data_IF_018490981692
#
_entry.id   IF_018490981692
#
_cell.length_a   1.000
_cell.length_b   1.000
_cell.length_c   1.000
_cell.angle_alpha   90.00
_cell.angle_beta   90.00
_cell.angle_gamma   90.00
#
_symmetry.space_group_name_H-M   'P 1'
#
loop_
_entity.id
_entity.type
_entity.pdbx_description
1 polymer ?
#
# COMPACT_ATOMS: atom_id res chain seq x y z
N UNK A 1 -15.03 -4.59 -16.68
CA UNK A 1 -15.64 -3.89 -15.27
C UNK A 1 -15.72 -3.07 -15.09
N UNK A 2 -14.44 -2.43 -14.63
CA UNK A 2 -14.14 -0.72 -13.63
C UNK A 2 -14.88 0.14 -14.49
N UNK A 3 -14.48 0.56 -15.87
CA UNK A 3 -15.46 1.25 -16.89
C UNK A 3 -16.98 1.16 -17.06
N UNK A 4 -17.05 -0.13 -17.35
CA UNK A 4 -18.83 -0.57 -17.39
C UNK A 4 -19.62 -0.32 -16.06
N UNK A 5 -18.96 -0.32 -14.50
CA UNK A 5 -19.37 0.17 -13.82
C UNK A 5 -19.48 1.84 -13.30
N UNK A 6 -18.93 2.75 -14.02
CA UNK A 6 -18.67 3.95 -13.55
C UNK A 6 -19.87 5.00 -14.87
N UNK A 7 -20.23 3.66 -16.12
CA UNK A 7 -20.94 4.35 -17.16
C UNK A 7 -22.47 3.95 -16.17
N UNK A 8 -22.48 3.20 -15.35
CA UNK A 8 -23.80 2.96 -14.52
C UNK A 8 -23.85 3.78 -13.20
N UNK A 9 -23.13 4.67 -12.91
CA UNK A 9 -23.31 5.56 -11.50
C UNK A 9 -22.95 5.15 -10.59
N UNK A 10 -22.26 3.46 -10.16
CA UNK A 10 -21.92 2.81 -9.42
C UNK A 10 -20.95 3.04 -9.21
N UNK A 11 -20.14 4.60 -8.68
CA UNK A 11 -18.82 5.02 -8.77
C UNK A 11 -18.26 4.19 -7.33
N UNK A 12 -18.59 3.66 -6.34
CA UNK A 12 -17.55 2.70 -5.29
C UNK A 12 -17.76 1.40 -6.22
N UNK A 13 -18.06 0.80 -6.77
CA UNK A 13 -17.79 -0.42 -7.05
C UNK A 13 -16.55 0.20 -8.80
N UNK A 14 -16.43 0.93 -8.85
CA UNK A 14 -15.89 1.18 -9.93
C UNK A 14 -14.24 1.48 -9.36
N UNK A 15 -14.27 2.31 -8.23
CA UNK A 15 -13.01 2.77 -7.02
C UNK A 15 -12.09 1.21 -7.16
N UNK A 16 -13.35 0.64 -6.21
CA UNK A 16 -12.92 -1.17 -6.43
C UNK A 16 -12.04 -1.42 -7.05
N UNK A 17 -12.99 -1.76 -7.72
CA UNK A 17 -12.00 -2.62 -9.12
C UNK A 17 -11.00 -1.72 -9.94
N UNK A 18 -11.11 -0.96 -9.90
CA UNK A 18 -9.58 0.06 -10.39
C UNK A 18 -8.53 0.31 -9.02
N UNK A 19 -8.87 0.16 -7.92
CA UNK A 19 -7.98 -0.28 -6.87
C UNK A 19 -7.39 -1.58 -6.83
N UNK A 20 -7.63 -2.30 -6.87
CA UNK A 20 -7.91 -3.86 -7.35
C UNK A 20 -6.99 -4.18 -8.51
N UNK A 21 -7.15 -3.48 -9.29
CA UNK A 21 -6.26 -3.39 -10.59
C UNK A 21 -5.21 -2.89 -10.57
N UNK A 22 -5.03 -1.80 -9.44
CA UNK A 22 -3.71 -0.98 -8.96
C UNK A 22 -3.06 -1.79 -8.58
N UNK A 23 -3.27 -2.81 -7.55
CA UNK A 23 -2.82 -3.31 -6.61
C UNK A 23 -1.87 -4.83 -7.14
N UNK A 24 -3.25 -5.25 -8.09
CA UNK A 24 -2.02 -6.65 -9.27
C UNK A 24 -1.10 -5.82 -9.75
N UNK A 25 -1.30 -4.56 -11.05
CA UNK A 25 -0.05 -3.98 -11.60
C UNK A 25 -0.51 -2.96 -11.21
N UNK A 26 0.48 -1.94 -10.60
CA UNK A 26 0.68 -0.39 -10.14
C UNK A 26 1.17 0.13 -11.37
N UNK A 27 0.02 1.39 -12.04
CA UNK A 27 0.14 1.81 -13.56
C UNK A 27 -0.14 3.47 -12.93
N UNK A 28 0.70 4.61 -13.41
CA UNK A 28 0.20 5.84 -13.05
C UNK A 28 -0.97 6.10 -13.88
N UNK A 29 -1.21 5.85 -14.99
CA UNK A 29 -2.68 5.64 -15.74
C UNK A 29 -4.01 5.78 -14.54
N UNK A 30 -3.62 4.61 -14.19
CA UNK A 30 -4.63 4.01 -13.54
C UNK A 30 -4.86 4.59 -12.27
N UNK A 31 -3.61 5.08 -11.22
CA UNK A 31 -4.09 5.97 -10.66
C UNK A 31 -4.79 7.41 -10.48
N UNK A 32 -4.15 8.07 -12.05
CA UNK A 32 -5.10 9.00 -11.90
C UNK A 32 -6.11 9.09 -12.63
N UNK A 33 -6.96 7.67 -12.82
CA UNK A 33 -7.99 8.11 -12.96
C UNK A 33 -8.59 7.36 -11.65
N UNK A 34 -8.34 6.92 -10.96
CA UNK A 34 -9.22 6.80 -9.78
C UNK A 34 -8.88 8.37 -8.32
N UNK A 35 -7.96 9.38 -8.86
CA UNK A 35 -7.60 10.38 -8.20
C UNK A 35 -8.68 11.30 -8.64
N UNK A 36 -8.87 10.87 -10.32
CA UNK A 36 -9.72 12.15 -10.83
C UNK A 36 -11.30 11.65 -10.07
N UNK A 37 -11.50 10.11 -10.48
CA UNK A 37 -12.85 9.96 -9.79
C UNK A 37 -13.42 10.20 -8.60
N UNK A 38 -12.11 9.79 -7.09
CA UNK A 38 -12.14 10.61 -6.17
C UNK A 38 -12.07 12.33 -6.06
N UNK A 39 -11.52 12.66 -6.64
CA UNK A 39 -12.04 14.33 -7.26
C UNK A 39 -13.49 14.89 -7.37
N UNK A 40 -13.80 13.99 -7.89
CA UNK A 40 -15.22 14.04 -8.78
C UNK A 40 -16.25 13.99 -7.10
N UNK A 41 -15.79 13.46 -6.69
CA UNK A 41 -16.88 12.47 -5.24
C UNK A 41 -16.30 12.72 -4.06
N UNK A 42 -15.35 14.12 -4.59
CA UNK A 42 -14.78 14.83 -2.88
C UNK A 42 -14.37 13.54 -1.63
N UNK A 43 -13.83 12.25 -2.71
CA UNK A 43 -13.34 11.29 -1.54
C UNK A 43 -11.70 11.25 -0.98
N UNK A 44 -11.65 10.97 -0.15
CA UNK A 44 -10.39 11.30 0.73
C UNK A 44 -9.31 10.00 0.57
N UNK A 45 -7.78 10.62 0.30
CA UNK A 45 -7.07 9.28 0.40
C UNK A 45 -6.45 9.41 -0.61
N UNK A 46 -6.74 9.84 -1.78
CA UNK A 46 -5.95 9.44 -3.37
C UNK A 46 -5.33 10.76 -4.14
N UNK A 47 -3.99 11.33 -3.11
CA UNK A 47 -3.60 12.53 -3.55
C UNK A 47 -3.14 12.58 -4.64
N UNK A 48 -3.23 13.78 -5.30
CA UNK A 48 -2.53 13.54 -6.88
C UNK A 48 -1.65 14.24 -7.13
N UNK A 49 -0.47 14.22 -6.21
CA UNK A 49 1.06 14.77 -5.83
C UNK A 49 2.48 13.53 -6.80
N UNK A 50 2.85 14.70 -7.34
CA UNK A 50 4.25 13.64 -8.35
C UNK A 50 4.52 12.87 -7.79
N UNK A 51 5.01 13.06 -6.02
CA UNK A 51 5.43 12.19 -4.57
C UNK A 51 4.68 10.98 -4.94
N UNK A 52 3.18 10.86 -5.44
CA UNK A 52 2.55 9.31 -5.52
C UNK A 52 3.28 9.05 -6.44
N UNK A 53 3.21 9.53 -7.62
CA UNK A 53 3.04 8.91 -9.00
C UNK A 53 4.60 8.15 -9.14
N UNK A 54 5.75 8.75 -8.31
CA UNK A 54 6.70 7.92 -7.96
C UNK A 54 6.82 7.47 -7.35
N UNK A 55 6.25 7.40 -6.63
CA UNK A 55 6.07 5.93 -5.67
C UNK A 55 5.17 4.81 -6.00
N UNK A 56 4.18 5.13 -7.22
CA UNK A 56 2.94 3.79 -7.72
C UNK A 56 4.21 3.04 -8.79
N UNK A 57 5.02 4.53 -9.30
CA UNK A 57 5.93 4.09 -10.41
C UNK A 57 7.35 2.83 -9.76
N UNK A 58 7.71 3.57 -8.59
CA UNK A 58 8.47 2.50 -7.86
C UNK A 58 8.02 1.44 -7.45
N UNK A 59 6.74 1.01 -7.13
CA UNK A 59 6.04 -0.29 -6.48
C UNK A 59 6.22 -1.20 -7.68
N UNK A 60 5.80 -0.81 -9.09
CA UNK A 60 5.99 -1.23 -10.23
C UNK A 60 7.14 -2.19 -10.08
N UNK A 61 7.96 -1.72 -9.76
CA UNK A 61 9.44 -2.50 -9.75
C UNK A 61 9.78 -3.18 -8.39
N UNK A 62 9.21 -2.89 -7.61
CA UNK A 62 9.46 -3.30 -6.33
C UNK A 62 9.80 -4.96 -6.41
N UNK A 63 8.80 -5.69 -7.02
CA UNK A 63 9.14 -7.00 -6.77
C UNK A 63 10.05 -7.28 -7.78
N UNK A 64 10.24 -7.22 -9.37
CA UNK A 64 11.52 -7.27 -9.88
C UNK A 64 12.47 -7.09 -9.62
N UNK A 65 13.01 -5.64 -9.08
CA UNK A 65 13.98 -5.47 -8.33
C UNK A 65 14.09 -6.51 -7.28
N UNK A 66 13.45 -7.22 -6.51
CA UNK A 66 13.71 -7.96 -5.09
C UNK A 66 14.67 -8.99 -5.76
N UNK A 67 13.72 -9.67 -7.06
CA UNK A 67 14.51 -10.80 -7.52
C UNK A 67 15.77 -10.86 -8.04
N UNK A 68 16.18 -9.70 -8.56
CA UNK A 68 17.31 -9.45 -9.11
C UNK A 68 18.20 -9.19 -8.17
N UNK A 69 17.82 -8.53 -7.01
CA UNK A 69 18.63 -7.94 -5.58
C UNK A 69 18.92 -9.78 -4.75
N UNK A 70 17.92 -10.54 -4.76
CA UNK A 70 18.14 -11.74 -4.09
C UNK A 70 18.70 -12.70 -5.27
N UNK A 71 18.93 -12.80 -6.38
CA UNK A 71 19.41 -13.51 -7.32
C UNK A 71 20.68 -13.01 -6.88
N UNK A 72 21.05 -11.62 -6.70
CA UNK A 72 22.74 -11.45 -6.73
C UNK A 72 23.12 -11.45 -5.47
N UNK A 73 22.38 -11.59 -4.43
CA UNK A 73 22.64 -11.93 -2.81
C UNK A 73 23.43 -13.63 -3.02
N UNK A 74 22.32 -14.53 -3.53
CA UNK A 74 23.21 -16.43 -3.66
C UNK A 74 23.98 -16.48 -4.53
N UNK A 75 24.35 -15.84 -5.63
CA UNK A 75 25.70 -15.53 -6.31
C UNK A 75 26.38 -15.01 -5.77
N UNK A 76 26.26 -13.76 -5.53
CA UNK A 76 27.33 -13.29 -4.36
C UNK A 76 28.01 -14.28 -3.30
N UNK A 77 26.89 -15.31 -2.97
CA UNK A 77 27.07 -16.09 -1.51
C UNK A 77 28.27 -17.12 -2.57
N UNK A 78 27.41 -17.48 -3.25
CA UNK A 78 28.36 -18.88 -4.19
C UNK A 78 29.26 -18.55 -4.82
N UNK A 79 30.12 -17.46 -5.26
CA UNK A 79 31.16 -16.96 -5.67
C UNK A 79 32.20 -16.80 -4.29
N UNK A 80 31.73 -15.74 -3.79
CA UNK A 80 32.55 -15.66 -2.14
C UNK A 80 32.91 -17.09 -2.08
N UNK A 81 32.05 -18.32 -1.65
CA UNK A 81 32.84 -19.21 -0.84
C UNK A 81 33.75 -20.00 -2.07
N UNK A 82 33.30 -20.54 -3.05
CA UNK A 82 33.63 -20.51 -4.21
C UNK A 82 35.27 -20.45 -4.15
N UNK A 83 35.66 -18.85 -4.39
CA UNK A 83 36.71 -18.37 -4.63
C UNK A 83 37.63 -18.35 -3.17
N UNK A 84 36.76 -19.13 -2.17
CA UNK A 84 37.78 -18.80 -0.58
C UNK A 84 38.19 -17.01 -0.40
N UNK A 85 37.13 -16.57 -0.75
CA UNK A 85 37.37 -14.63 -0.74
C UNK A 85 37.61 -14.20 0.39
N UNK A 86 38.66 -13.17 0.70
CA UNK A 86 39.32 -12.94 1.97
C UNK A 86 38.18 -11.74 2.81
N UNK A 87 38.56 -11.72 3.82
CA UNK A 87 37.59 -11.11 4.96
C UNK A 87 37.28 -9.67 4.52
N UNK A 88 37.91 -8.97 3.68
CA UNK A 88 37.35 -7.77 3.27
C UNK A 88 35.79 -7.74 2.42
N UNK A 89 36.44 -8.72 1.42
CA UNK A 89 35.21 -9.04 0.33
C UNK A 89 33.49 -9.41 0.99
N UNK A 90 33.81 -10.23 2.44
CA UNK A 90 32.70 -10.69 3.29
C UNK A 90 32.16 -9.30 3.40
N UNK A 91 33.08 -8.43 3.95
CA UNK A 91 32.37 -7.18 4.51
C UNK A 91 31.64 -6.43 4.06
N UNK A 92 31.54 -6.28 2.39
CA UNK A 92 31.27 -6.11 1.01
C UNK A 92 29.87 -6.70 1.15
N UNK A 93 29.71 -7.81 1.37
CA UNK A 93 28.64 -8.46 1.39
C UNK A 93 27.61 -8.49 2.33
N UNK A 94 28.32 -8.35 3.26
CA UNK A 94 27.42 -7.88 4.50
C UNK A 94 26.67 -6.52 4.39
N UNK A 95 27.31 -5.67 3.61
CA UNK A 95 27.04 -4.31 3.50
C UNK A 95 25.47 -4.22 2.58
N UNK A 96 26.12 -5.48 1.02
CA UNK A 96 25.19 -5.45 0.54
C UNK A 96 23.95 -6.20 0.89
N UNK A 97 23.91 -7.00 1.80
CA UNK A 97 22.51 -7.93 2.35
C UNK A 97 22.10 -6.89 3.22
N UNK A 98 22.83 -5.66 4.05
CA UNK A 98 22.47 -4.73 4.96
C UNK A 98 21.55 -3.73 4.12
N UNK A 99 21.96 -3.40 3.13
CA UNK A 99 21.23 -2.92 1.84
C UNK A 99 19.73 -3.27 1.48
N UNK A 100 20.00 -4.82 1.32
CA UNK A 100 18.95 -5.38 0.61
C UNK A 100 17.68 -5.44 1.99
N UNK A 101 17.93 -5.88 3.20
CA UNK A 101 17.35 -5.31 3.86
C UNK A 101 16.84 -4.28 4.69
N UNK A 102 17.20 -3.01 3.96
CA UNK A 102 16.78 -1.42 3.79
C UNK A 102 15.85 -1.76 2.88
N UNK A 103 15.96 -1.47 2.14
CA UNK A 103 14.97 -1.69 0.43
C UNK A 103 13.48 -3.11 0.99
N UNK A 104 13.71 -3.55 1.76
CA UNK A 104 12.76 -4.30 2.11
C UNK A 104 11.78 -3.91 2.87
N UNK A 105 12.10 -3.15 3.96
CA UNK A 105 11.55 -2.52 4.85
C UNK A 105 10.95 -1.29 4.57
N UNK A 106 11.66 -0.25 3.70
CA UNK A 106 11.44 0.97 3.40
C UNK A 106 10.66 1.03 2.36
N UNK A 107 10.22 0.28 1.05
CA UNK A 107 10.36 -0.06 -0.20
C UNK A 107 8.82 -0.87 -0.03
N UNK A 108 8.37 -1.45 1.01
CA UNK A 108 7.20 -2.39 1.10
C UNK A 108 6.45 -1.44 0.81
N UNK A 109 5.18 -2.17 -0.26
CA UNK A 109 4.17 -1.47 -0.37
C UNK A 109 2.99 -1.87 1.02
N UNK A 110 2.50 -0.50 1.49
CA UNK A 110 1.26 -0.58 2.71
C UNK A 110 0.18 -0.77 1.80
N UNK A 111 -0.40 -1.84 2.32
CA UNK A 111 -1.76 -2.24 2.18
C UNK A 111 -2.70 -1.44 2.37
N UNK A 112 -3.56 -0.58 1.37
CA UNK A 112 -5.05 0.09 1.72
C UNK A 112 -6.07 -0.78 1.75
N UNK A 113 -7.33 -0.24 2.79
CA UNK A 113 -8.54 -0.38 2.65
C UNK A 113 -9.18 0.86 1.86
N UNK A 114 -10.47 0.17 1.45
CA UNK A 114 -11.51 1.13 1.10
C UNK A 114 -12.77 1.00 1.63
N UNK A 115 -13.30 1.96 1.97
CA UNK A 115 -14.64 2.26 3.14
C UNK A 115 -15.49 1.74 2.16
N UNK A 116 -16.00 0.33 2.77
CA UNK A 116 -17.56 -0.56 2.35
C UNK A 116 -18.49 0.07 2.52
N UNK A 117 -18.43 0.81 3.77
CA UNK A 117 -19.91 1.06 4.61
C UNK A 117 -20.12 2.73 4.64
N UNK A 118 -21.17 3.11 4.21
CA UNK A 118 -21.57 4.94 4.15
C UNK A 118 -21.29 5.23 6.06
N UNK A 119 -20.68 6.42 6.24
CA UNK A 119 -20.53 6.42 7.60
C UNK A 119 -19.53 5.52 8.58
N UNK A 120 -19.00 4.88 8.06
CA UNK A 120 -17.66 4.06 9.07
C UNK A 120 -17.36 5.23 9.91
N UNK A 121 -17.60 4.66 10.94
CA UNK A 121 -16.48 5.63 12.46
C UNK A 121 -15.23 5.18 12.13
N UNK A 122 -15.10 6.74 12.41
CA UNK A 122 -13.35 6.16 13.08
C UNK A 122 -12.81 6.61 14.22
N UNK A 123 -12.45 5.79 15.22
CA UNK A 123 -12.38 5.66 16.35
C UNK A 123 -10.55 6.19 16.98
N UNK A 124 -10.76 6.43 18.08
CA UNK A 124 -9.38 6.96 18.72
C UNK A 124 -8.34 5.61 19.25
N UNK A 125 -9.17 4.52 19.17
CA UNK A 125 -8.92 3.41 19.80
C UNK A 125 -9.62 2.11 19.67
N UNK A 126 -9.06 0.81 19.65
CA UNK A 126 -9.90 -0.37 19.52
C UNK A 126 -10.86 -0.65 20.35
N UNK A 127 -12.47 0.10 20.14
CA UNK A 127 -12.92 -0.44 21.25
C UNK A 127 -13.93 0.57 20.96
N UNK A 128 -15.65 -0.36 21.50
CA UNK A 128 -16.36 0.42 21.06
C UNK A 128 -16.50 2.08 22.23
N UNK A 129 -16.18 2.52 23.18
CA UNK A 129 -15.82 3.12 24.15
C UNK A 129 -14.98 3.92 24.01
N UNK A 130 -13.88 3.96 23.05
CA UNK A 130 -13.02 4.77 22.42
C UNK A 130 -13.82 6.06 21.86
N UNK A 131 -13.15 7.32 22.15
CA UNK A 131 -13.58 8.65 21.61
C UNK A 131 -13.67 8.49 19.89
N UNK A 132 -14.70 8.80 19.54
CA UNK A 132 -15.02 9.05 17.71
C UNK A 132 -14.23 10.61 17.48
N UNK A 133 -14.07 9.85 16.45
CA UNK A 133 -12.84 10.80 16.10
C UNK A 133 -13.32 11.60 14.64
N UNK A 134 -14.03 10.60 13.88
CA UNK A 134 -14.58 11.28 12.70
C UNK A 134 -15.61 10.27 11.77
N UNK A 135 -16.11 10.05 10.95
CA UNK A 135 -16.70 9.42 9.98
C UNK A 135 -16.01 9.39 8.57
N UNK A 136 -15.74 8.50 7.82
CA UNK A 136 -15.36 8.42 6.57
C UNK A 136 -16.20 7.63 5.83
N UNK A 137 -16.35 8.86 4.67
CA UNK A 137 -16.88 8.20 3.48
C UNK A 137 -16.97 6.75 2.83
N UNK A 138 -18.13 6.59 2.22
CA UNK A 138 -17.87 5.28 1.21
C UNK A 138 -17.13 5.42 0.07
N UNK A 139 -16.15 4.76 0.12
CA UNK A 139 -14.82 5.16 -1.02
C UNK A 139 -14.10 5.90 -0.31
N UNK A 140 -13.61 6.32 0.52
CA UNK A 140 -12.45 6.45 1.08
C UNK A 140 -11.53 5.71 1.43
N UNK A 141 -10.46 5.89 0.85
CA UNK A 141 -8.81 5.19 0.78
C UNK A 141 -8.48 5.31 2.39
N UNK A 142 -8.15 4.25 2.98
CA UNK A 142 -7.51 4.66 4.41
C UNK A 142 -6.10 3.59 3.68
N UNK A 143 -4.90 4.05 4.65
CA UNK A 143 -3.62 3.47 4.64
C UNK A 143 -4.00 1.97 6.01
N UNK A 144 -3.40 1.17 5.50
CA UNK A 144 -4.04 0.23 7.13
C UNK A 144 -2.22 0.30 7.58
N UNK A 145 -2.36 0.42 8.41
CA UNK A 145 -1.07 0.42 9.61
C UNK A 145 -1.35 -1.23 10.00
N UNK A 146 -2.23 -2.01 10.53
CA UNK A 146 -2.05 -3.11 10.73
C UNK A 146 -3.57 -3.37 11.58
N UNK A 147 -3.40 -4.90 12.17
CA UNK A 147 -4.89 -5.09 12.72
C UNK A 147 -4.96 -5.44 14.14
N UNK A 148 -6.14 -5.42 14.70
CA UNK A 148 -5.57 -5.47 16.03
C UNK A 148 -7.71 -6.02 16.15
N UNK A 149 -7.86 -7.62 16.47
CA UNK A 149 -8.93 -8.29 16.80
C UNK A 149 -9.80 -8.17 15.52
N UNK A 150 -11.06 -7.41 15.58
CA UNK A 150 -11.94 -6.99 15.07
C UNK A 150 -12.01 -5.11 14.42
N UNK A 151 -10.45 -4.95 14.77
CA UNK A 151 -10.21 -3.57 13.92
C UNK A 151 -8.92 -3.34 13.27
N UNK A 152 -9.38 -2.65 12.35
CA UNK A 152 -8.07 -1.85 11.40
C UNK A 152 -7.07 -0.58 11.97
N UNK A 153 -6.10 -0.40 12.23
CA UNK A 153 -5.08 0.21 12.79
C UNK A 153 -5.23 1.24 11.42
N UNK A 154 -6.00 2.27 11.29
CA UNK A 154 -5.44 3.08 9.73
C UNK A 154 -4.58 4.51 10.16
N UNK A 155 -4.16 5.17 8.98
CA UNK A 155 -3.69 6.80 8.90
C UNK A 155 -4.79 7.46 8.86
N UNK A 156 -5.23 8.28 9.47
CA UNK A 156 -6.14 9.42 8.91
C UNK A 156 -5.67 10.30 8.93
N UNK A 157 -5.49 11.57 7.81
CA UNK A 157 -5.18 13.13 8.04
C UNK A 157 -3.46 13.06 9.46
N UNK A 158 -3.15 12.26 9.16
CA UNK A 158 -1.91 12.20 9.87
C UNK A 158 -1.96 11.48 11.07
N UNK A 159 -3.12 10.99 11.56
CA UNK A 159 -3.13 10.40 12.43
C UNK A 159 -3.79 9.22 13.08
N UNK A 160 -3.72 8.72 13.79
CA UNK A 160 -3.92 6.73 13.65
C UNK A 160 -5.00 6.83 14.35
N UNK A 161 -5.89 6.15 13.61
CA UNK A 161 -7.60 5.67 14.15
C UNK A 161 -7.56 3.86 13.97
N UNK A 162 -8.69 4.04 14.22
CA UNK A 162 -9.24 2.78 14.30
C UNK A 162 -10.77 2.49 13.68
N UNK A 163 -11.09 1.51 12.53
CA UNK A 163 -12.08 1.26 11.93
C UNK A 163 -12.04 0.17 11.81
N UNK A 164 -13.51 -0.98 12.16
CA UNK A 164 -14.04 -1.94 12.24
C UNK A 164 -13.75 -2.44 10.89
N UNK A 165 -13.20 -3.98 11.21
CA UNK A 165 -13.22 -4.57 10.21
C UNK A 165 -13.95 -5.14 9.05
N UNK A 166 -15.27 -5.14 9.59
CA UNK A 166 -16.65 -5.02 8.50
C UNK A 166 -16.69 -3.88 7.73
N UNK A 167 -16.21 -2.64 8.14
CA UNK A 167 -16.38 -1.37 7.05
C UNK A 167 -14.95 -1.28 6.54
N UNK A 168 -14.09 -1.90 6.45
CA UNK A 168 -12.80 -1.82 5.32
C UNK A 168 -13.03 -3.17 4.58
N UNK A 169 -13.12 -2.70 3.48
CA UNK A 169 -12.28 -3.66 2.25
C UNK A 169 -10.89 -4.12 2.02
N UNK A 170 -10.06 -3.99 2.52
CA UNK A 170 -8.72 -4.20 2.22
C UNK A 170 -8.25 -5.02 1.32
N UNK A 171 -7.60 -4.07 0.22
CA UNK A 171 -6.92 -4.27 -0.99
C UNK A 171 -5.61 -4.74 -1.04
N UNK A 172 -5.25 -6.11 -1.25
CA UNK A 172 -3.40 -6.50 -1.46
C UNK A 172 -3.20 -6.71 -2.31
#
# INVERSE_FOLDING_TARGET
MAYAQQQLGHYPAALLYLSMAQARQPRVRTWRQLASLAAQHRLVGYPATWQQELRVQAQRYYYPGLQVLLAGAVVGAVWLLWRRAPRAAWGGYVAYVALLGAYLHWLRPAPAGLVAHPGAALMAGPGASAAWLSTAALGDRLLVLGRQDIWYRVQWQQRVAFVRASDLLVVE
#
